data_IF_386772749358
#
_entry.id   IF_386772749358
#
_cell.length_a   1.000
_cell.length_b   1.000
_cell.length_c   1.000
_cell.angle_alpha   90.00
_cell.angle_beta   90.00
_cell.angle_gamma   90.00
#
_symmetry.space_group_name_H-M   'P 1'
#
loop_
_entity.id
_entity.type
_entity.pdbx_description
1 polymer ?
#
# COMPACT_ATOMS: atom_id res chain seq x y z
N UNK A 1 37.23 -110.87 -52.60
CA UNK A 1 38.17 -110.03 -51.71
C UNK A 1 37.91 -108.60 -52.59
N UNK A 2 37.44 -107.15 -51.96
CA UNK A 2 37.90 -106.91 -50.68
C UNK A 2 36.83 -106.33 -49.89
N UNK A 3 36.38 -106.54 -48.73
CA UNK A 3 36.60 -105.77 -47.17
C UNK A 3 36.41 -104.29 -47.34
N UNK A 4 35.99 -103.14 -46.39
CA UNK A 4 35.79 -103.10 -45.25
C UNK A 4 34.31 -101.94 -45.41
N UNK A 5 33.43 -101.98 -44.23
CA UNK A 5 32.89 -100.88 -43.93
C UNK A 5 33.05 -100.05 -42.86
N UNK A 6 32.49 -98.89 -42.50
CA UNK A 6 32.06 -98.42 -41.20
C UNK A 6 31.36 -96.97 -41.47
N UNK A 7 30.10 -96.90 -40.35
CA UNK A 7 29.41 -95.62 -40.27
C UNK A 7 30.15 -94.58 -40.25
N UNK A 8 30.04 -93.42 -40.78
CA UNK A 8 29.36 -91.63 -39.63
C UNK A 8 28.26 -91.69 -39.07
N UNK A 9 27.99 -91.24 -37.51
CA UNK A 9 27.21 -90.91 -36.35
C UNK A 9 26.59 -89.70 -36.56
N UNK A 10 25.20 -89.19 -36.87
CA UNK A 10 24.89 -87.55 -36.99
C UNK A 10 24.38 -87.50 -35.31
N UNK A 11 24.97 -86.33 -34.69
CA UNK A 11 24.59 -85.99 -33.45
C UNK A 11 23.40 -84.96 -34.20
N UNK A 12 22.18 -85.22 -32.68
CA UNK A 12 21.30 -84.13 -33.01
C UNK A 12 21.68 -83.33 -32.03
N UNK A 13 21.44 -81.93 -32.02
CA UNK A 13 21.14 -80.89 -31.24
C UNK A 13 20.18 -80.10 -30.71
N UNK A 14 19.39 -80.70 -29.31
CA UNK A 14 17.95 -80.04 -29.56
C UNK A 14 18.32 -78.48 -28.31
N UNK A 15 17.82 -77.63 -29.06
CA UNK A 15 17.98 -76.23 -28.51
C UNK A 15 16.71 -76.42 -26.94
N UNK A 16 17.44 -75.72 -25.81
CA UNK A 16 17.14 -75.27 -24.96
C UNK A 16 16.06 -74.27 -24.83
N UNK A 17 14.90 -74.42 -24.15
CA UNK A 17 13.61 -73.72 -23.74
C UNK A 17 13.88 -72.37 -22.73
N UNK A 18 14.80 -71.29 -23.48
CA UNK A 18 14.81 -70.31 -22.50
C UNK A 18 13.21 -69.77 -22.20
N UNK A 19 12.91 -70.49 -20.69
CA UNK A 19 11.95 -69.87 -20.17
C UNK A 19 11.66 -68.79 -19.16
N UNK A 20 13.46 -67.98 -18.74
CA UNK A 20 13.68 -67.03 -17.85
C UNK A 20 13.28 -65.23 -18.57
N UNK A 21 13.05 -65.23 -19.77
CA UNK A 21 13.18 -63.74 -19.97
C UNK A 21 11.95 -62.79 -19.74
N UNK A 22 10.86 -63.49 -19.81
CA UNK A 22 9.73 -62.94 -19.21
C UNK A 22 9.66 -62.28 -17.93
N UNK A 23 10.42 -63.18 -16.81
CA UNK A 23 10.02 -62.72 -15.58
C UNK A 23 11.10 -61.51 -15.20
N UNK A 24 12.70 -61.34 -16.06
CA UNK A 24 13.73 -59.85 -16.34
C UNK A 24 12.92 -58.80 -16.64
N UNK A 25 11.93 -58.50 -17.61
CA UNK A 25 11.34 -57.67 -18.54
C UNK A 25 10.55 -57.23 -17.33
N UNK A 26 9.15 -58.09 -16.73
CA UNK A 26 8.07 -57.51 -16.18
C UNK A 26 9.17 -57.26 -14.34
N UNK A 27 9.72 -57.58 -14.34
CA UNK A 27 10.87 -57.13 -12.94
C UNK A 27 11.52 -55.84 -13.24
N UNK A 28 11.73 -55.34 -14.14
CA UNK A 28 12.82 -54.13 -14.96
C UNK A 28 11.48 -52.93 -15.30
N UNK A 29 10.33 -53.62 -15.83
CA UNK A 29 9.02 -52.49 -16.06
C UNK A 29 8.97 -52.21 -14.78
N UNK A 30 8.59 -52.53 -13.65
CA UNK A 30 8.17 -52.66 -12.29
C UNK A 30 9.09 -52.08 -11.62
N UNK A 31 10.23 -51.56 -11.79
CA UNK A 31 11.11 -50.80 -11.08
C UNK A 31 10.99 -49.63 -11.69
N UNK A 32 10.88 -49.11 -13.19
CA UNK A 32 10.70 -48.20 -13.84
C UNK A 32 9.50 -47.89 -13.43
N UNK A 33 8.09 -48.31 -13.40
CA UNK A 33 7.25 -47.61 -12.90
C UNK A 33 7.87 -47.09 -11.38
N UNK A 34 8.16 -47.59 -10.55
CA UNK A 34 8.27 -47.33 -9.05
C UNK A 34 9.01 -46.00 -8.91
N UNK A 35 10.27 -46.01 -9.67
CA UNK A 35 11.51 -45.09 -9.96
C UNK A 35 10.26 -43.69 -10.31
N UNK A 36 9.60 -43.98 -11.34
CA UNK A 36 8.71 -42.55 -12.40
C UNK A 36 8.03 -42.29 -11.21
N UNK A 37 7.02 -42.95 -10.39
CA UNK A 37 6.36 -42.67 -9.14
C UNK A 37 7.17 -41.93 -7.70
N UNK A 38 8.06 -42.36 -7.48
CA UNK A 38 8.82 -41.62 -6.82
C UNK A 38 9.40 -40.37 -7.45
N UNK A 39 9.79 -40.42 -8.31
CA UNK A 39 10.54 -39.12 -8.92
C UNK A 39 9.01 -37.72 -8.94
N UNK A 40 8.14 -38.56 -9.29
CA UNK A 40 6.82 -37.48 -9.33
C UNK A 40 6.13 -37.03 -8.37
N UNK A 41 6.56 -38.22 -7.39
CA UNK A 41 6.19 -37.39 -5.80
C UNK A 41 6.45 -36.17 -5.50
N UNK A 42 8.26 -36.61 -5.29
CA UNK A 42 8.91 -35.83 -5.14
C UNK A 42 8.88 -34.29 -5.87
N UNK A 43 8.65 -34.31 -6.61
CA UNK A 43 8.92 -32.96 -7.77
C UNK A 43 7.65 -32.60 -7.47
N UNK A 44 6.29 -33.11 -7.56
CA UNK A 44 5.03 -32.16 -6.70
C UNK A 44 5.52 -31.28 -6.16
N UNK A 45 5.86 -31.70 -4.74
CA UNK A 45 5.58 -31.20 -3.82
C UNK A 45 6.86 -29.61 -4.26
N UNK A 46 7.71 -29.58 -4.79
CA UNK A 46 9.06 -28.77 -4.67
C UNK A 46 8.03 -27.69 -5.38
N UNK A 47 7.58 -27.94 -6.33
CA UNK A 47 6.69 -26.63 -7.42
C UNK A 47 5.88 -26.07 -6.74
N UNK A 48 5.22 -26.36 -5.87
CA UNK A 48 3.65 -26.24 -5.09
C UNK A 48 4.42 -25.36 -4.28
N UNK A 49 5.35 -25.62 -3.37
CA UNK A 49 5.99 -24.32 -2.58
C UNK A 49 6.73 -23.31 -3.41
N UNK A 50 7.46 -23.84 -3.91
CA UNK A 50 8.11 -22.16 -4.97
C UNK A 50 7.18 -21.40 -5.54
N UNK A 51 5.60 -21.64 -6.21
CA UNK A 51 5.32 -20.96 -6.70
C UNK A 51 4.20 -20.42 -5.59
N UNK A 52 4.24 -20.81 -4.31
CA UNK A 52 3.09 -20.01 -3.45
C UNK A 52 4.44 -18.58 -2.94
N UNK A 53 5.07 -19.30 -2.71
CA UNK A 53 6.46 -18.32 -1.98
C UNK A 53 6.75 -17.50 -3.11
N UNK A 54 6.74 -17.53 -4.33
CA UNK A 54 6.62 -16.32 -5.24
C UNK A 54 5.49 -15.43 -5.29
N UNK A 55 4.35 -16.33 -5.05
CA UNK A 55 3.56 -15.25 -5.06
C UNK A 55 3.29 -14.63 -3.58
N UNK A 56 4.13 -14.92 -2.54
CA UNK A 56 3.86 -14.22 -1.03
C UNK A 56 4.85 -12.75 -1.44
N UNK A 57 5.72 -13.46 -2.13
CA UNK A 57 6.41 -12.36 -2.69
C UNK A 57 6.08 -11.18 -3.54
N UNK A 58 5.70 -11.84 -4.82
CA UNK A 58 4.70 -10.46 -5.54
C UNK A 58 3.84 -9.81 -5.10
N UNK A 59 2.82 -10.01 -4.10
CA UNK A 59 2.02 -9.23 -3.54
C UNK A 59 2.92 -8.47 -2.90
N UNK A 60 3.65 -8.79 -1.58
CA UNK A 60 4.33 -7.79 -0.85
C UNK A 60 5.46 -6.75 -1.75
N UNK A 61 5.70 -6.94 -2.56
CA UNK A 61 5.99 -6.24 -3.85
C UNK A 61 5.55 -5.49 -4.70
N UNK A 62 4.49 -5.68 -4.94
CA UNK A 62 3.03 -4.77 -5.15
C UNK A 62 2.45 -3.69 -4.01
N UNK A 63 2.54 -4.06 -3.07
CA UNK A 63 2.36 -3.72 -1.85
C UNK A 63 3.37 -2.87 -1.31
N UNK A 64 4.79 -2.77 -1.78
CA UNK A 64 5.37 -1.64 -1.76
C UNK A 64 5.35 -0.59 -3.15
N UNK A 65 5.05 -1.11 -4.09
CA UNK A 65 5.68 -0.34 -5.04
C UNK A 65 3.79 0.96 -4.93
N UNK A 66 2.54 0.36 -4.61
CA UNK A 66 1.50 0.90 -4.00
C UNK A 66 1.89 2.21 -2.51
N UNK A 67 2.80 1.74 -2.04
CA UNK A 67 3.58 2.02 -0.64
C UNK A 67 4.12 3.51 -1.47
N UNK A 68 4.77 3.49 -2.55
CA UNK A 68 5.87 4.52 -3.05
C UNK A 68 5.02 5.31 -3.82
N UNK A 69 4.22 4.53 -4.39
CA UNK A 69 2.64 5.75 -5.27
C UNK A 69 2.06 6.67 -3.86
N UNK A 70 1.86 5.81 -2.92
CA UNK A 70 0.91 6.35 -1.81
C UNK A 70 1.88 7.90 -1.59
N UNK A 71 3.32 7.51 -0.98
CA UNK A 71 4.29 8.61 -0.98
C UNK A 71 4.42 10.02 -2.13
N UNK A 72 4.41 9.33 -3.35
CA UNK A 72 4.62 10.17 -4.14
C UNK A 72 3.32 11.11 -4.72
N UNK A 73 2.13 10.48 -4.90
CA UNK A 73 1.26 11.07 -4.54
C UNK A 73 1.16 12.49 -3.40
N UNK A 74 1.69 12.28 -2.35
CA UNK A 74 1.55 13.46 -1.10
C UNK A 74 2.34 14.56 -1.27
N UNK A 75 3.56 13.99 -2.06
CA UNK A 75 4.93 14.91 -2.48
C UNK A 75 3.78 16.17 -3.71
N UNK A 76 3.45 15.26 -4.42
CA UNK A 76 3.01 15.93 -6.09
C UNK A 76 2.05 16.36 -6.15
N UNK A 77 0.94 16.97 -4.96
CA UNK A 77 -0.13 17.63 -4.46
C UNK A 77 0.06 19.09 -5.00
N UNK A 78 -0.59 19.97 -5.88
CA UNK A 78 -0.11 21.01 -6.24
C UNK A 78 0.52 21.88 -5.50
N UNK A 79 1.36 23.03 -6.05
CA UNK A 79 1.59 24.19 -4.96
C UNK A 79 1.03 25.32 -4.30
N UNK A 80 0.27 24.97 -5.62
CA UNK A 80 -1.01 26.06 -5.28
C UNK A 80 -2.31 25.75 -4.18
N UNK A 81 -1.63 26.34 -2.94
CA UNK A 81 -2.66 26.05 -1.85
C UNK A 81 -3.54 27.28 -2.00
N UNK A 82 -4.99 27.25 -2.14
CA UNK A 82 -6.11 28.16 -1.21
C UNK A 82 -6.72 27.77 -0.29
N UNK A 83 -6.94 28.76 0.52
CA UNK A 83 -8.27 28.40 1.41
C UNK A 83 -9.54 28.36 1.13
N UNK A 84 -10.06 29.05 -0.24
CA UNK A 84 -11.38 29.09 -0.49
C UNK A 84 -11.34 27.98 -2.25
N UNK A 85 -10.43 27.55 -2.45
CA UNK A 85 -10.46 26.02 -3.18
C UNK A 85 -9.76 24.87 -2.55
N UNK A 86 -10.94 24.27 -2.74
CA UNK A 86 -10.68 22.54 -2.03
C UNK A 86 -9.62 21.97 -2.25
N UNK A 87 -8.01 22.81 -2.62
CA UNK A 87 -7.17 22.21 -3.31
C UNK A 87 -6.37 21.78 -1.82
N UNK A 88 -5.69 20.85 -1.75
CA UNK A 88 -4.27 21.04 -0.55
C UNK A 88 -3.24 20.36 -1.12
N UNK A 89 -2.59 21.18 -0.18
CA UNK A 89 -0.71 21.75 -0.32
C UNK A 89 -0.09 20.23 -0.20
N UNK A 90 1.21 20.08 -0.15
CA UNK A 90 1.59 18.58 -0.48
C UNK A 90 1.46 18.09 1.29
N UNK A 91 1.47 16.77 1.15
CA UNK A 91 1.62 15.94 3.04
C UNK A 91 0.13 14.74 2.89
N UNK A 92 -1.16 15.28 1.83
CA UNK A 92 -2.32 14.68 1.89
C UNK A 92 -2.02 12.95 1.49
N UNK A 93 -2.58 11.70 1.62
CA UNK A 93 -2.64 10.84 1.05
C UNK A 93 -3.97 11.15 0.76
N UNK A 94 -4.26 9.89 -0.70
CA UNK A 94 -5.91 10.02 -0.99
C UNK A 94 -6.69 9.15 -0.15
N UNK A 95 -8.22 9.16 -0.36
CA UNK A 95 -9.17 8.96 0.16
C UNK A 95 -9.50 7.39 -0.16
N UNK A 96 -9.59 6.68 0.54
CA UNK A 96 -9.99 4.94 0.30
C UNK A 96 -11.41 5.08 -0.24
N UNK A 97 -10.95 4.37 -1.48
CA UNK A 97 -12.61 4.29 -2.15
C UNK A 97 -13.59 3.25 -1.09
N UNK A 98 -13.99 3.39 -0.50
CA UNK A 98 -15.15 2.92 0.18
C UNK A 98 -16.51 2.87 -0.41
N UNK A 99 -16.51 3.29 -1.33
CA UNK A 99 -17.86 3.45 -2.68
C UNK A 99 -18.08 2.20 -3.21
N UNK A 100 -16.92 1.56 -3.57
CA UNK A 100 -16.65 0.46 -4.18
C UNK A 100 -17.16 0.60 -5.73
N UNK A 101 -17.44 1.46 -6.05
CA UNK A 101 -17.72 1.60 -7.62
C UNK A 101 -16.58 0.53 -8.28
N UNK A 102 -17.11 0.34 -9.66
CA UNK A 102 -16.23 -0.21 -10.59
C UNK A 102 -15.32 1.08 -11.66
N UNK A 103 -15.00 1.90 -10.99
CA UNK A 103 -14.00 3.14 -11.87
C UNK A 103 -12.83 2.99 -10.74
N UNK A 104 -13.12 2.17 -9.39
CA UNK A 104 -11.87 2.08 -8.55
C UNK A 104 -10.84 3.81 -8.45
N UNK A 105 -11.95 4.84 -8.31
CA UNK A 105 -11.36 5.99 -8.15
C UNK A 105 -11.42 6.45 -6.76
N UNK A 106 -10.99 7.47 -6.18
CA UNK A 106 -10.99 7.60 -4.63
C UNK A 106 -12.23 8.59 -4.23
N UNK A 107 -12.46 8.14 -3.37
CA UNK A 107 -13.87 8.63 -2.57
C UNK A 107 -13.49 10.46 -2.45
N UNK A 108 -14.51 11.25 -2.82
CA UNK A 108 -14.45 12.35 -2.64
C UNK A 108 -14.33 13.39 -1.57
N UNK A 109 -14.65 11.89 -0.44
CA UNK A 109 -14.56 12.57 1.31
C UNK A 109 -13.95 11.43 1.86
N UNK A 110 -13.51 11.22 2.99
CA UNK A 110 -12.82 10.22 3.89
C UNK A 110 -13.72 10.09 5.28
N UNK A 111 -15.17 10.82 4.94
CA UNK A 111 -16.34 10.70 5.85
C UNK A 111 -15.83 12.14 6.71
N UNK A 112 -16.66 12.28 7.51
CA UNK A 112 -16.95 12.78 8.86
C UNK A 112 -16.81 12.02 9.99
N UNK A 113 -16.37 10.78 10.37
CA UNK A 113 -16.12 9.93 11.27
C UNK A 113 -15.25 10.69 12.26
N UNK A 114 -14.91 11.23 12.97
CA UNK A 114 -13.85 11.55 14.40
C UNK A 114 -13.68 10.21 14.99
N UNK A 115 -15.02 9.34 15.17
CA UNK A 115 -15.05 8.60 16.52
C UNK A 115 -14.71 7.47 16.25
N UNK A 116 -13.90 6.90 15.03
CA UNK A 116 -13.04 5.97 14.92
C UNK A 116 -11.63 6.17 14.56
N UNK A 117 -11.33 7.40 14.26
CA UNK A 117 -9.99 8.11 14.30
C UNK A 117 -9.17 7.08 13.03
N UNK A 118 -9.85 6.84 12.42
CA UNK A 118 -9.26 5.87 10.89
C UNK A 118 -10.75 5.59 9.84
N UNK A 119 -10.10 5.87 8.64
CA UNK A 119 -10.59 5.30 7.63
C UNK A 119 -10.28 4.14 6.50
N UNK A 120 -11.19 3.23 6.41
CA UNK A 120 -10.74 2.05 5.93
C UNK A 120 -11.58 1.76 4.91
N UNK A 121 -11.15 1.87 4.04
CA UNK A 121 -11.23 1.06 2.14
C UNK A 121 -10.34 0.42 1.39
N UNK A 122 -10.78 0.38 -0.13
CA UNK A 122 -9.83 -0.48 -1.03
C UNK A 122 -9.16 1.16 -1.17
N UNK A 123 -8.13 0.68 -2.11
CA UNK A 123 -7.18 0.95 -2.72
C UNK A 123 -7.54 1.65 -4.12
N UNK A 124 -7.46 3.10 -3.67
CA UNK A 124 -7.90 3.39 -5.39
C UNK A 124 -7.39 2.95 -6.67
N UNK A 125 -7.91 2.43 -7.73
CA UNK A 125 -6.74 2.72 -8.65
C UNK A 125 -6.00 3.77 -9.09
N UNK A 126 -6.90 4.73 -9.46
CA UNK A 126 -6.12 6.39 -9.76
C UNK A 126 -7.19 7.40 -9.81
N UNK A 127 -6.71 8.34 -9.39
CA UNK A 127 -7.16 9.68 -9.24
C UNK A 127 -7.14 10.49 -10.46
N UNK A 128 -8.39 10.83 -11.02
CA UNK A 128 -8.45 11.02 -12.65
C UNK A 128 -8.36 12.38 -12.75
N UNK A 129 -8.73 13.33 -11.76
CA UNK A 129 -8.66 14.75 -11.48
C UNK A 129 -7.42 15.09 -11.47
N UNK A 130 -6.34 14.38 -11.04
CA UNK A 130 -4.43 14.08 -11.18
C UNK A 130 -4.20 13.20 -11.95
N UNK A 131 -4.51 12.64 -12.71
CA UNK A 131 -3.81 11.46 -14.10
C UNK A 131 -2.95 11.30 -12.86
N UNK A 132 -3.33 10.24 -11.60
CA UNK A 132 -2.21 10.20 -10.92
C UNK A 132 -2.73 8.18 -10.85
N UNK A 133 -1.85 7.16 -10.47
CA UNK A 133 -2.93 6.38 -10.43
C UNK A 133 -1.75 5.47 -9.54
N UNK A 134 -2.24 4.62 -8.86
CA UNK A 134 -1.57 3.87 -7.93
C UNK A 134 -1.61 2.29 -7.61
N UNK A 135 -2.29 2.03 -7.63
CA UNK A 135 -2.58 0.12 -8.37
C UNK A 135 -2.23 -0.07 -9.60
N UNK A 136 -1.22 -0.96 -9.78
CA UNK A 136 -0.80 -1.15 -11.44
C UNK A 136 -1.22 -2.63 -12.25
N UNK A 137 -2.34 -3.18 -11.01
CA UNK A 137 -2.74 -4.66 -10.87
C UNK A 137 -4.75 -4.26 -10.59
N UNK A 138 -5.22 -3.44 -11.90
CA UNK A 138 -6.74 -3.42 -11.47
C UNK A 138 -7.63 -4.74 -11.22
N UNK A 139 -7.24 -6.00 -11.61
CA UNK A 139 -7.88 -7.22 -11.69
C UNK A 139 -8.06 -7.59 -10.27
N UNK A 140 -7.06 -7.04 -9.20
CA UNK A 140 -7.08 -7.57 -7.93
C UNK A 140 -7.21 -6.27 -6.86
N UNK A 141 -7.93 -5.51 -7.18
CA UNK A 141 -8.22 -4.21 -7.00
C UNK A 141 -8.52 -4.40 -5.77
N UNK A 142 -9.56 -5.41 -5.30
CA UNK A 142 -10.67 -5.48 -4.53
C UNK A 142 -9.74 -6.28 -3.50
N UNK A 143 -9.10 -6.49 -3.69
CA UNK A 143 -8.18 -7.38 -2.50
C UNK A 143 -6.94 -6.41 -2.32
N UNK A 144 -6.76 -5.11 -2.38
CA UNK A 144 -6.33 -4.21 -1.93
C UNK A 144 -6.70 -3.20 -1.11
N UNK A 145 -6.35 -3.11 0.32
CA UNK A 145 -7.12 -2.64 1.27
C UNK A 145 -6.59 -1.38 1.64
N UNK A 146 -6.48 -0.26 2.44
CA UNK A 146 -6.06 0.61 3.20
C UNK A 146 -6.87 1.02 4.38
N UNK A 147 -5.69 1.66 5.22
CA UNK A 147 -6.80 2.16 6.25
C UNK A 147 -5.82 3.32 6.38
N UNK A 148 -6.11 4.49 6.53
CA UNK A 148 -5.66 5.82 6.19
C UNK A 148 -6.04 6.83 7.72
N UNK A 149 -5.01 7.11 8.61
CA UNK A 149 -5.42 8.27 9.64
C UNK A 149 -6.34 9.66 8.76
N UNK A 150 -7.18 9.66 8.96
CA UNK A 150 -8.22 10.55 8.46
C UNK A 150 -7.52 12.27 8.79
N UNK A 151 -6.65 12.50 9.61
CA UNK A 151 -5.95 13.94 9.52
C UNK A 151 -4.78 13.90 8.47
N UNK A 152 -4.42 13.05 7.57
CA UNK A 152 -3.33 12.95 6.45
C UNK A 152 -4.51 13.07 5.20
N UNK A 153 -5.74 12.86 5.40
CA UNK A 153 -6.27 12.55 3.95
C UNK A 153 -6.62 13.96 3.13
N UNK A 154 -6.50 13.85 1.90
CA UNK A 154 -6.83 15.00 0.62
C UNK A 154 -7.88 15.52 1.18
N UNK A 155 -9.43 15.42 1.67
CA UNK A 155 -10.52 15.70 2.07
C UNK A 155 -11.02 15.01 3.25
N UNK A 156 -11.15 15.56 4.35
CA UNK A 156 -11.82 15.08 5.40
C UNK A 156 -12.45 16.47 5.48
N UNK A 157 -14.00 15.86 6.61
CA UNK A 157 -14.61 17.25 6.69
C UNK A 157 -14.28 17.75 8.49
N UNK A 158 -13.63 16.70 9.07
CA UNK A 158 -13.09 16.89 10.53
C UNK A 158 -12.35 17.66 10.81
N UNK A 159 -11.33 16.87 9.74
CA UNK A 159 -10.02 17.45 9.45
C UNK A 159 -10.24 18.77 8.65
N UNK A 160 -10.39 18.52 7.46
CA UNK A 160 -9.98 19.19 6.47
C UNK A 160 -11.20 19.95 5.35
N UNK A 161 -12.50 20.64 6.43
CA UNK A 161 -13.64 21.15 5.44
C UNK A 161 -13.86 22.66 6.05
N UNK A 162 -14.35 23.78 5.46
CA UNK A 162 -15.15 24.40 4.42
C UNK A 162 -16.28 24.53 5.66
N UNK A 163 -16.26 25.94 6.18
CA UNK A 163 -17.10 26.94 5.85
C UNK A 163 -18.65 26.39 6.32
N UNK A 164 -18.77 25.31 6.96
CA UNK A 164 -20.05 25.20 8.19
C UNK A 164 -20.06 26.41 9.13
N UNK A 165 -21.58 27.22 9.05
CA UNK A 165 -21.69 27.85 10.43
C UNK A 165 -20.91 27.19 11.90
N UNK A 166 -19.94 27.82 12.29
CA UNK A 166 -19.31 26.77 13.55
C UNK A 166 -17.73 26.25 13.15
N UNK A 167 -17.29 26.27 11.69
CA UNK A 167 -16.57 25.46 11.75
C UNK A 167 -15.08 26.08 11.50
N UNK A 168 -14.58 26.38 12.45
CA UNK A 168 -13.17 27.12 11.90
C UNK A 168 -12.39 26.16 10.80
N UNK A 169 -12.10 27.23 9.94
CA UNK A 169 -11.33 26.93 8.48
C UNK A 169 -10.02 26.01 8.86
N UNK A 170 -9.94 25.36 9.68
CA UNK A 170 -8.83 24.68 10.10
C UNK A 170 -8.21 23.43 9.06
N UNK A 171 -7.84 23.68 7.83
CA UNK A 171 -6.93 22.40 7.34
C UNK A 171 -6.22 21.84 8.47
N UNK A 172 -6.34 20.61 8.76
CA UNK A 172 -4.95 20.01 9.31
C UNK A 172 -3.76 19.93 8.35
N UNK A 173 -2.59 20.57 9.20
CA UNK A 173 -1.26 20.78 8.05
C UNK A 173 -0.51 19.74 9.32
N UNK A 174 -0.22 18.41 8.37
CA UNK A 174 -0.03 17.57 9.42
C UNK A 174 1.54 17.67 8.99
N UNK A 175 2.09 18.73 8.34
CA UNK A 175 3.80 18.85 8.00
C UNK A 175 4.22 20.19 9.45
N UNK A 176 3.04 20.46 10.32
CA UNK A 176 3.10 21.15 11.30
C UNK A 176 4.14 20.06 12.86
N UNK A 177 4.71 21.22 13.27
CA UNK A 177 5.91 20.46 13.84
C UNK A 177 5.39 20.45 15.17
N UNK A 178 4.49 21.23 15.82
CA UNK A 178 3.55 21.16 16.88
C UNK A 178 2.45 20.08 16.97
N UNK A 179 1.78 19.49 15.88
CA UNK A 179 0.49 18.41 15.89
C UNK A 179 0.64 18.14 13.97
N UNK A 180 0.52 16.60 14.25
CA UNK A 180 0.44 15.66 15.44
C UNK A 180 1.63 15.27 15.87
N UNK A 181 1.67 15.54 17.40
CA UNK A 181 2.63 14.64 17.90
C UNK A 181 2.55 13.21 17.73
N UNK A 182 1.38 12.73 17.26
CA UNK A 182 1.73 10.97 16.76
C UNK A 182 0.25 10.67 15.55
N UNK A 183 0.59 10.01 14.73
CA UNK A 183 -0.01 9.27 14.42
C UNK A 183 -1.61 8.06 14.95
N UNK A 184 -2.32 7.93 14.42
CA UNK A 184 -3.52 7.35 15.39
C UNK A 184 -3.37 5.39 15.36
N UNK A 185 -3.15 5.35 13.85
CA UNK A 185 -2.92 3.84 13.89
C UNK A 185 -1.83 3.07 14.24
N UNK A 186 -2.11 1.89 14.47
CA UNK A 186 -1.28 0.74 15.15
C UNK A 186 -1.31 -0.49 13.97
N UNK A 187 0.35 -1.04 14.24
CA UNK A 187 0.38 -2.01 13.48
C UNK A 187 1.11 -2.76 13.98
N UNK A 188 0.26 -4.45 15.02
CA UNK A 188 1.09 -5.42 15.77
C UNK A 188 1.51 -4.46 17.46
N UNK A 189 0.61 -3.86 17.68
CA UNK A 189 0.87 -3.02 18.61
C UNK A 189 1.76 -1.79 18.67
N UNK A 190 2.63 -1.33 18.04
CA UNK A 190 3.39 -0.16 17.43
C UNK A 190 2.65 0.63 17.03
N UNK A 191 2.81 1.74 17.41
CA UNK A 191 1.89 2.75 16.87
C UNK A 191 2.56 3.91 15.37
N UNK A 192 2.13 5.06 15.74
CA UNK A 192 3.01 5.77 14.84
C UNK A 192 2.79 5.65 13.39
N UNK A 193 1.79 5.05 12.58
CA UNK A 193 1.75 4.92 11.44
C UNK A 193 -0.09 5.60 11.30
N UNK A 194 0.52 6.65 9.66
CA UNK A 194 -0.40 7.09 8.87
C UNK A 194 -1.27 6.78 8.05
N UNK A 195 -0.94 5.33 7.36
CA UNK A 195 -1.92 4.68 6.73
C UNK A 195 -1.26 2.73 6.96
N UNK A 196 -1.98 1.95 6.72
CA UNK A 196 -1.73 0.70 6.65
C UNK A 196 -2.31 0.30 5.36
N UNK A 197 -1.61 -0.60 4.34
CA UNK A 197 -1.82 -1.26 3.44
C UNK A 197 -1.99 -2.66 3.64
N UNK A 198 -2.94 -3.19 2.99
CA UNK A 198 -3.13 -4.78 3.00
C UNK A 198 -3.73 -5.10 1.78
N UNK A 199 -3.27 -6.43 1.64
CA UNK A 199 -3.51 -7.84 0.31
C UNK A 199 -4.00 -8.65 1.33
N UNK A 200 -5.86 -8.90 0.77
CA UNK A 200 -6.45 -9.67 1.27
C UNK A 200 -6.68 -11.45 1.05
N UNK A 201 -5.27 -11.78 0.06
CA UNK A 201 -5.35 -13.39 0.04
C UNK A 201 -5.99 -14.04 -0.73
N UNK A 202 -5.90 -15.27 -0.61
CA UNK A 202 -7.52 -16.10 -1.27
C UNK A 202 -8.52 -16.32 -0.06
N UNK A 203 -9.47 -15.92 -0.73
CA UNK A 203 -10.72 -16.33 0.20
C UNK A 203 -11.06 -17.16 1.60
N UNK A 204 -11.10 -17.00 2.63
CA UNK A 204 -11.01 -17.90 3.72
C UNK A 204 -12.41 -18.73 3.73
N UNK A 205 -12.81 -19.39 4.74
CA UNK A 205 -14.09 -19.96 5.18
C UNK A 205 -15.06 -18.76 5.54
N UNK A 206 -16.19 -18.62 4.83
CA UNK A 206 -17.20 -17.94 5.60
C UNK A 206 -17.05 -16.35 4.60
N UNK A 207 -15.63 -16.13 4.03
CA UNK A 207 -15.55 -14.97 3.02
C UNK A 207 -16.53 -14.73 1.54
N UNK A 208 -16.54 -13.84 1.05
CA UNK A 208 -17.63 -13.94 -0.10
C UNK A 208 -16.42 -12.84 -0.81
N UNK A 209 -15.24 -12.60 -1.35
CA UNK A 209 -14.64 -11.73 -2.17
C UNK A 209 -15.09 -11.39 -3.47
N UNK A 210 -16.47 -12.35 -4.22
CA UNK A 210 -16.70 -12.13 -5.17
C UNK A 210 -17.62 -10.67 -5.74
N UNK A 211 -18.54 -10.12 -4.32
CA UNK A 211 -18.96 -8.66 -4.62
C UNK A 211 -17.70 -7.63 -4.31
N UNK A 212 -17.17 -6.78 -4.93
CA UNK A 212 -16.26 -5.28 -5.20
C UNK A 212 -17.09 -4.71 -4.35
N UNK A 213 -18.39 -4.94 -3.82
CA UNK A 213 -19.00 -3.88 -3.26
C UNK A 213 -18.90 -4.65 -1.71
N UNK A 214 -18.52 -5.78 -1.21
CA UNK A 214 -18.34 -6.04 0.20
C UNK A 214 -18.34 -5.12 1.37
N UNK A 215 -18.82 -5.70 2.12
CA UNK A 215 -18.08 -5.24 3.46
C UNK A 215 -16.99 -5.93 4.12
N UNK A 216 -16.26 -4.87 4.71
CA UNK A 216 -14.51 -5.31 4.95
C UNK A 216 -14.15 -6.96 5.59
N UNK A 217 -14.86 -7.70 6.11
CA UNK A 217 -15.12 -8.59 6.62
C UNK A 217 -14.92 -10.12 5.82
N UNK A 218 -15.60 -9.02 4.67
CA UNK A 218 -15.77 -10.17 3.52
C UNK A 218 -14.16 -10.85 2.64
N UNK A 219 -13.26 -9.74 2.84
CA UNK A 219 -12.03 -9.68 2.90
C UNK A 219 -10.62 -9.75 3.32
N UNK A 220 -10.92 -9.02 4.62
CA UNK A 220 -9.92 -9.10 6.13
C UNK A 220 -10.62 -9.60 6.51
N UNK A 221 -9.27 -10.25 7.90
CA UNK A 221 -9.20 -11.25 9.06
C UNK A 221 -9.28 -10.62 9.85
N UNK A 222 -9.98 -11.17 11.14
CA UNK A 222 -9.48 -10.43 12.78
C UNK A 222 -9.27 -9.25 13.19
N UNK A 223 -8.42 -8.85 13.47
CA UNK A 223 -8.38 -7.20 13.88
C UNK A 223 -8.57 -6.32 12.56
N UNK A 224 -8.16 -6.83 11.50
CA UNK A 224 -7.98 -6.19 10.22
C UNK A 224 -9.13 -5.91 9.47
N UNK A 225 -10.56 -6.79 10.18
CA UNK A 225 -11.80 -6.74 9.17
C UNK A 225 -12.73 -5.71 10.14
N UNK A 226 -12.41 -5.39 11.84
CA UNK A 226 -13.01 -4.91 12.73
C UNK A 226 -13.07 -3.26 12.08
N UNK A 227 -12.87 -2.79 11.45
CA UNK A 227 -12.83 -1.45 11.34
C UNK A 227 -12.07 -0.48 12.30
N UNK A 228 -11.38 -0.46 13.34
CA UNK A 228 -10.25 -0.10 14.24
C UNK A 228 -9.46 0.43 14.11
N UNK A 229 -8.54 1.93 14.48
CA UNK A 229 -7.27 1.62 14.26
C UNK A 229 -5.90 0.79 14.70
N UNK A 230 -6.39 -0.67 14.98
CA UNK A 230 -5.66 -1.75 15.37
C UNK A 230 -5.37 -2.62 14.44
N UNK A 231 -4.27 -3.37 13.94
CA UNK A 231 -3.61 -3.34 12.71
C UNK A 231 -2.86 -4.80 13.18
N UNK A 232 -2.94 -6.18 12.50
CA UNK A 232 -1.84 -7.03 13.26
C UNK A 232 -1.45 -7.22 11.33
N UNK A 233 -0.13 -8.22 11.24
CA UNK A 233 0.72 -8.26 10.39
C UNK A 233 0.92 -9.57 10.14
N UNK A 234 0.55 -10.49 11.72
CA UNK A 234 0.67 -12.21 11.51
C UNK A 234 -0.34 -12.92 13.01
N UNK A 235 -1.10 -13.27 11.73
CA UNK A 235 -2.88 -13.94 12.90
C UNK A 235 -1.81 -15.53 13.40
N UNK A 236 -3.11 -16.65 14.01
CA UNK A 236 -2.44 -17.30 15.06
C UNK A 236 -2.53 -18.66 14.10
N UNK A 237 -3.13 -18.66 12.70
CA UNK A 237 -2.37 -19.14 11.62
C UNK A 237 -3.12 -19.29 10.65
N UNK A 238 -2.55 -20.03 9.51
CA UNK A 238 -2.49 -19.30 7.91
C UNK A 238 -4.03 -19.73 7.23
N UNK A 239 -5.02 -20.56 8.09
CA UNK A 239 -6.93 -20.89 7.61
C UNK A 239 -7.52 -19.51 8.43
N UNK A 240 -7.24 -18.81 9.44
CA UNK A 240 -7.92 -17.70 10.18
C UNK A 240 -7.05 -16.25 9.88
N UNK A 241 -6.28 -16.32 8.91
CA UNK A 241 -5.09 -14.96 9.02
C UNK A 241 -4.28 -15.45 7.26
N UNK A 242 -4.48 -14.29 6.41
CA UNK A 242 -3.78 -14.50 5.09
C UNK A 242 -3.58 -13.11 4.45
N UNK A 243 -4.46 -11.98 5.42
CA UNK A 243 -4.07 -10.90 4.93
C UNK A 243 -1.82 -10.96 5.16
N UNK A 244 -1.90 -9.87 4.06
CA UNK A 244 -0.17 -9.11 3.81
C UNK A 244 -0.35 -7.68 4.35
N UNK A 245 -0.05 -7.37 5.32
CA UNK A 245 0.16 -6.13 5.69
C UNK A 245 1.48 -5.43 5.82
N UNK A 246 1.60 -4.13 5.29
CA UNK A 246 2.32 -3.14 5.37
C UNK A 246 2.15 -1.72 5.63
N UNK A 247 2.96 -1.08 6.65
CA UNK A 247 2.54 0.25 6.77
C UNK A 247 3.47 1.49 6.18
N UNK A 248 2.79 2.34 6.29
CA UNK A 248 3.73 3.78 6.36
C UNK A 248 3.49 4.59 7.24
N UNK A 249 4.99 4.62 8.10
CA UNK A 249 4.83 5.16 9.27
C UNK A 249 4.97 6.66 9.25
N UNK A 250 5.01 7.66 10.42
CA UNK A 250 4.71 8.97 10.28
C UNK A 250 5.71 9.59 10.21
N UNK A 251 6.70 8.91 10.26
CA UNK A 251 8.67 8.99 10.03
C UNK A 251 9.21 9.05 8.51
N UNK A 252 8.69 8.03 7.92
CA UNK A 252 8.56 7.88 6.39
C UNK A 252 7.87 8.85 5.44
N UNK A 253 6.41 8.75 5.93
CA UNK A 253 5.71 10.38 5.22
C UNK A 253 6.65 11.26 5.35
N UNK A 254 6.81 11.71 6.79
CA UNK A 254 7.63 13.02 7.17
C UNK A 254 9.05 13.18 6.45
N UNK A 255 9.66 11.75 6.26
CA UNK A 255 11.05 12.19 5.56
C UNK A 255 10.91 12.81 4.13
N UNK A 256 10.18 11.77 3.22
CA UNK A 256 9.66 12.20 2.09
C UNK A 256 9.05 13.31 1.47
N UNK A 257 8.44 14.31 2.56
CA UNK A 257 7.68 15.05 3.09
C UNK A 257 9.01 16.83 3.24
N UNK A 258 9.82 16.27 3.89
CA UNK A 258 11.41 16.87 3.89
C UNK A 258 11.46 17.04 3.34
N UNK A 259 12.25 15.90 2.35
CA UNK A 259 12.94 16.05 0.81
C UNK A 259 12.01 16.77 -0.29
N UNK A 260 11.19 16.89 -0.07
CA UNK A 260 10.20 17.97 -1.04
C UNK A 260 10.47 19.67 -0.84
N UNK A 261 10.20 20.05 0.58
CA UNK A 261 9.92 21.15 1.12
C UNK A 261 11.26 21.57 1.90
N UNK A 262 12.20 20.95 2.06
CA UNK A 262 13.04 21.60 2.69
C UNK A 262 14.71 21.93 1.69
N UNK A 263 15.37 23.11 1.99
CA UNK A 263 16.68 23.17 0.95
C UNK A 263 17.59 22.95 1.95
N UNK A 264 19.09 22.62 1.34
CA UNK A 264 19.72 22.54 2.44
C UNK A 264 20.62 23.70 2.27
N UNK A 265 20.56 24.05 2.76
CA UNK A 265 21.27 25.71 3.30
C UNK A 265 22.56 25.80 3.41
N UNK A 266 22.66 25.24 4.43
CA UNK A 266 23.86 25.37 5.20
C UNK A 266 24.73 23.90 4.66
N UNK A 267 24.73 22.90 3.57
CA UNK A 267 25.47 22.09 3.05
C UNK A 267 25.36 20.90 4.22
N UNK A 268 25.52 20.57 4.96
CA UNK A 268 25.51 19.70 6.35
C UNK A 268 24.99 18.14 5.91
N UNK A 269 24.05 17.90 4.96
CA UNK A 269 23.42 17.08 4.50
C UNK A 269 22.38 16.78 5.15
N UNK A 270 22.00 17.55 5.92
CA UNK A 270 20.35 17.27 6.64
C UNK A 270 19.44 18.25 6.30
N UNK A 271 17.92 17.84 5.89
CA UNK A 271 17.35 18.74 4.73
C UNK A 271 16.87 20.05 6.15
N UNK A 272 17.24 21.55 6.07
CA UNK A 272 16.16 22.26 7.00
C UNK A 272 15.14 22.38 6.38
N UNK A 273 13.76 22.57 7.32
CA UNK A 273 12.65 22.85 7.06
C UNK A 273 13.20 24.72 7.44
N UNK A 274 12.20 25.44 6.92
CA UNK A 274 12.20 27.03 6.96
C UNK A 274 11.64 27.15 8.77
N UNK A 275 12.64 27.89 9.47
CA UNK A 275 12.73 27.58 10.53
C UNK A 275 11.86 29.02 11.03
N UNK A 276 11.00 29.12 11.58
CA UNK A 276 9.90 30.09 12.35
C UNK A 276 10.77 31.40 12.52
N UNK A 277 11.37 32.46 12.02
CA UNK A 277 11.88 33.43 12.51
C UNK A 277 11.00 33.71 13.80
N UNK A 278 11.57 33.57 14.83
CA UNK A 278 11.32 34.07 16.38
C UNK A 278 11.53 35.60 16.48
N UNK A 279 10.16 36.31 15.95
CA UNK A 279 10.31 37.68 15.74
C UNK A 279 9.54 38.08 17.16
N UNK A 280 9.93 38.32 18.27
CA UNK A 280 8.79 38.09 19.59
C UNK A 280 8.06 39.87 19.59
N UNK A 281 8.13 40.38 17.95
CA UNK A 281 7.52 41.67 17.98
C UNK A 281 6.05 41.88 17.53
N UNK A 282 5.23 40.40 16.87
CA UNK A 282 4.32 39.98 16.29
C UNK A 282 2.55 39.79 17.17
N UNK A 283 3.06 39.17 18.35
CA UNK A 283 2.02 39.16 19.52
C UNK A 283 1.23 38.09 18.68
N UNK A 284 1.21 37.15 18.05
CA UNK A 284 0.36 36.33 17.54
C UNK A 284 0.37 34.87 18.15
N UNK A 285 -0.52 34.84 19.29
CA UNK A 285 -0.50 33.36 19.80
C UNK A 285 -1.97 32.95 18.81
N UNK A 286 -1.65 31.93 18.16
CA UNK A 286 -2.89 30.73 17.51
C UNK A 286 -2.34 30.21 16.29
N UNK A 287 -1.89 29.42 16.17
CA UNK A 287 -0.51 28.48 15.53
C UNK A 287 -1.60 27.23 14.23
N UNK A 288 -1.79 27.22 12.87
CA UNK A 288 -1.27 25.98 12.19
C UNK A 288 -0.52 26.29 10.93
N UNK A 289 0.64 26.12 10.65
CA UNK A 289 2.27 26.17 9.93
C UNK A 289 1.95 25.23 8.55
N UNK A 290 3.22 25.50 8.37
CA UNK A 290 3.17 25.34 6.83
C UNK A 290 2.55 26.61 6.00
N UNK A 291 2.09 27.46 5.91
CA UNK A 291 1.35 28.23 5.15
C UNK A 291 0.31 28.96 5.83
N UNK A 292 -0.35 28.84 7.08
CA UNK A 292 -1.44 30.12 7.55
C UNK A 292 -0.81 30.87 8.99
N UNK A 293 -0.02 32.03 9.45
CA UNK A 293 -0.38 33.09 10.04
C UNK A 293 -1.57 33.77 10.38
N UNK A 294 -2.41 33.29 9.06
CA UNK A 294 -4.06 33.75 8.75
C UNK A 294 -4.67 33.23 9.23
N UNK A 295 -4.88 32.61 10.56
CA UNK A 295 -6.42 31.73 11.58
C UNK A 295 -6.98 33.51 11.60
N UNK A 296 -7.61 34.07 10.81
CA UNK A 296 -8.28 35.48 11.00
C UNK A 296 -9.89 34.43 11.51
N UNK A 297 -10.42 34.52 12.83
CA UNK A 297 -11.26 33.96 13.58
C UNK A 297 -12.79 34.96 13.27
N UNK A 298 -12.24 36.46 12.03
CA UNK A 298 -13.37 37.36 11.60
C UNK A 298 -13.19 36.80 9.86
N UNK A 299 -14.44 37.36 9.28
CA UNK A 299 -13.95 37.55 7.86
C UNK A 299 -13.06 38.02 7.70
N UNK A 300 -11.80 38.25 6.79
CA UNK A 300 -10.87 38.82 6.34
C UNK A 300 -10.79 40.50 7.10
N UNK A 301 -10.40 40.76 8.50
CA UNK A 301 -9.60 41.79 9.00
C UNK A 301 -8.71 42.13 8.04
N UNK A 302 -8.15 43.63 8.16
CA UNK A 302 -6.92 44.03 7.75
C UNK A 302 -5.89 43.55 8.00
N UNK A 303 -5.67 42.37 8.66
CA UNK A 303 -3.98 41.57 8.67
C UNK A 303 -4.16 40.39 7.50
N UNK A 304 -4.66 40.43 6.67
CA UNK A 304 -4.32 39.56 5.45
C UNK A 304 -4.96 39.81 4.19
N UNK A 305 -4.20 41.05 3.58
CA UNK A 305 -4.96 41.86 2.65
C UNK A 305 -5.10 41.00 1.45
N UNK A 306 -6.10 40.88 1.00
CA UNK A 306 -6.97 40.23 -0.01
C UNK A 306 -6.78 41.62 -1.01
N UNK A 307 -6.18 42.64 -0.88
CA UNK A 307 -5.91 43.70 -1.72
C UNK A 307 -5.25 43.70 -3.29
N UNK A 308 -6.29 43.16 -3.96
CA UNK A 308 -5.87 42.91 -5.55
C UNK A 308 -5.20 43.99 -6.06
N UNK A 309 -4.98 45.69 -5.47
CA UNK A 309 -4.57 47.10 -6.04
C UNK A 309 -3.03 46.86 -5.89
N UNK A 310 -2.54 46.00 -4.76
CA UNK A 310 -0.94 46.17 -4.33
C UNK A 310 -0.14 45.42 -4.41
N UNK A 311 -0.28 44.17 -4.41
CA UNK A 311 0.32 43.20 -5.18
C UNK A 311 -0.03 42.12 -6.32
N UNK A 312 0.27 42.15 -7.78
CA UNK A 312 0.27 41.49 -8.60
C UNK A 312 1.21 39.74 -8.39
N UNK A 313 1.66 40.08 -7.39
CA UNK A 313 2.54 38.82 -7.20
C UNK A 313 2.63 37.25 -6.59
N UNK A 314 1.11 37.70 -5.26
CA UNK A 314 0.95 36.91 -4.27
C UNK A 314 -0.58 36.91 -4.40
N UNK A 315 -1.43 36.52 -5.36
CA UNK A 315 -3.06 35.90 -5.10
C UNK A 315 -2.99 34.93 -4.18
N UNK A 316 -3.34 34.55 -2.86
CA UNK A 316 -3.65 33.32 -2.57
C UNK A 316 -3.06 32.56 -2.52
N UNK A 317 -1.70 32.28 -1.48
CA UNK A 317 -0.57 31.11 -1.16
C UNK A 317 0.40 30.58 -1.77
N UNK A 318 0.55 31.71 -3.06
CA UNK A 318 1.40 31.22 -4.03
C UNK A 318 3.19 31.80 -3.37
N UNK A 319 3.64 32.63 -2.71
CA UNK A 319 4.26 32.91 -1.96
C UNK A 319 5.44 32.36 -1.01
N UNK A 320 4.88 30.85 -0.95
CA UNK A 320 5.96 30.45 -0.54
C UNK A 320 7.44 30.35 -1.15
N UNK A 321 7.40 30.49 -2.60
CA UNK A 321 8.68 30.34 -3.01
C UNK A 321 9.65 31.50 -2.81
N UNK A 322 8.52 32.24 -2.36
CA UNK A 322 9.55 34.03 -2.24
C UNK A 322 9.39 34.48 -0.52
N UNK A 323 8.86 33.44 0.18
CA UNK A 323 9.45 33.29 1.44
C UNK A 323 10.42 31.73 1.93
N UNK A 324 10.49 31.26 0.54
CA UNK A 324 11.89 30.37 0.31
C UNK A 324 12.75 31.53 -0.63
N UNK A 325 12.88 32.33 -0.19
CA UNK A 325 13.80 33.33 -0.37
C UNK A 325 14.27 32.56 0.98
N UNK A 326 15.56 31.60 0.95
CA UNK A 326 16.44 31.46 1.42
C UNK A 326 17.58 32.96 0.97
N UNK A 327 17.73 33.62 1.76
CA UNK A 327 18.78 34.42 1.67
C UNK A 327 19.61 33.19 2.10
#
# INVERSE_FOLDING_TARGET
>A
MVKDSVNCLKRVNRPVKSKQFGFVVLMSLLLLVVGASLWFATSGNIRSETIKLSNQSKHISDLQKIKERMLTYAVLQPELFTTSAFIPGPGYLPCPDTSNDAAGEMDASCGNDVTNNVVVGMIPNKDTARFFTFNSNPREQARYWMALDPRYAVVNTAYNNVGGPGFAVQRYAPLNSNDPNLASLTLDGVGDYVMVLMYSGEPLAGQNQANRGGAVYNFLELENSNGNANFISVGPNRRLFNDYVIGITREEWRAVMLSRVTDDINQDDVPDLCINLNEPTLGVADTPHWFEACNSLTPVGANCPTNPAFDDNNPLGQNWRAVLGCP
#
